data_IF_655601912026
#
_entry.id   IF_655601912026
#
_cell.length_a   1.000
_cell.length_b   1.000
_cell.length_c   1.000
_cell.angle_alpha   90.00
_cell.angle_beta   90.00
_cell.angle_gamma   90.00
#
_symmetry.space_group_name_H-M   'P 1'
#
loop_
_entity.id
_entity.type
_entity.pdbx_description
1 polymer ?
#
# COMPACT_ATOMS: atom_id res chain seq x y z
N UNK A 1 7.35 67.66 24.13
CA UNK A 1 8.21 69.11 23.78
C UNK A 1 8.19 69.54 22.00
N UNK A 2 7.35 70.24 21.82
CA UNK A 2 7.95 71.46 21.48
C UNK A 2 8.62 71.61 20.47
N UNK A 3 8.38 72.37 19.32
CA UNK A 3 8.41 73.98 18.64
C UNK A 3 8.46 73.80 17.16
N UNK A 4 7.19 74.30 16.25
CA UNK A 4 6.97 75.48 15.72
C UNK A 4 7.77 76.02 14.79
N UNK A 5 7.36 76.33 13.64
CA UNK A 5 8.13 76.91 12.65
C UNK A 5 7.33 77.52 11.85
N UNK A 6 6.80 78.82 11.59
CA UNK A 6 5.91 79.14 10.28
C UNK A 6 6.34 80.01 9.36
N UNK A 7 6.07 80.18 8.53
CA UNK A 7 5.72 81.19 7.86
C UNK A 7 6.83 81.91 6.71
N UNK A 8 6.44 81.79 5.30
CA UNK A 8 6.86 82.66 4.36
C UNK A 8 6.03 82.78 2.83
N UNK A 9 5.25 83.68 3.38
CA UNK A 9 4.57 83.98 1.87
C UNK A 9 5.27 85.33 1.08
N UNK A 10 5.44 85.30 0.05
CA UNK A 10 5.65 86.44 -1.25
C UNK A 10 4.73 85.66 -2.24
N UNK A 11 3.94 86.60 -2.35
CA UNK A 11 3.24 87.37 -3.13
C UNK A 11 4.20 87.42 -4.90
N UNK A 12 3.87 87.32 -5.88
CA UNK A 12 4.61 88.33 -7.10
C UNK A 12 3.18 88.25 -8.18
N UNK A 13 2.82 89.17 -7.98
CA UNK A 13 1.94 89.36 -9.18
C UNK A 13 2.53 89.61 -10.96
N UNK A 14 1.65 88.30 -11.93
CA UNK A 14 2.34 88.92 -13.11
C UNK A 14 1.03 88.82 -14.09
N UNK A 15 0.90 89.67 -14.45
CA UNK A 15 0.12 89.97 -15.70
C UNK A 15 -0.43 88.79 -16.30
N UNK A 16 -1.75 88.69 -16.65
CA UNK A 16 -2.53 87.82 -18.28
C UNK A 16 -2.62 88.53 -18.98
N UNK A 17 -1.42 87.28 -19.68
CA UNK A 17 -1.75 87.37 -21.46
C UNK A 17 -2.78 87.15 -22.05
N UNK A 18 -4.10 87.20 -22.44
CA UNK A 18 -5.26 86.54 -23.02
C UNK A 18 -4.78 86.35 -24.56
N UNK A 19 -4.38 85.14 -24.55
CA UNK A 19 -4.23 84.18 -26.28
C UNK A 19 -5.61 83.77 -26.08
N UNK A 20 -6.56 84.25 -27.03
CA UNK A 20 -7.44 83.69 -27.78
C UNK A 20 -6.99 83.00 -29.20
N UNK A 21 -6.60 81.69 -28.41
CA UNK A 21 -6.22 80.59 -29.63
C UNK A 21 -7.84 80.25 -29.95
N UNK A 22 -8.47 80.56 -31.41
CA UNK A 22 -9.85 80.07 -31.62
C UNK A 22 -9.34 78.51 -32.26
N UNK A 23 -9.29 77.70 -31.64
CA UNK A 23 -9.51 76.07 -31.95
C UNK A 23 -10.57 76.20 -33.31
N UNK A 24 -10.59 76.28 -34.23
CA UNK A 24 -11.60 75.89 -35.40
C UNK A 24 -11.49 74.63 -34.96
N UNK A 25 -12.62 73.67 -33.61
CA UNK A 25 -12.71 71.99 -33.94
C UNK A 25 -13.01 72.07 -35.15
N UNK A 26 -12.46 71.24 -36.20
CA UNK A 26 -13.04 71.00 -37.25
C UNK A 26 -13.80 69.69 -36.94
N UNK A 27 -15.02 69.47 -36.58
CA UNK A 27 -15.91 68.75 -36.18
C UNK A 27 -15.94 67.79 -37.51
N UNK A 28 -14.94 66.43 -37.15
CA UNK A 28 -15.23 65.57 -38.24
C UNK A 28 -16.38 64.97 -37.62
N UNK A 29 -17.73 64.64 -37.84
CA UNK A 29 -18.55 64.08 -37.70
C UNK A 29 -18.35 62.52 -37.65
N UNK A 30 -18.16 62.20 -36.09
CA UNK A 30 -18.09 60.52 -36.31
C UNK A 30 -18.72 59.91 -36.87
N UNK A 31 -18.60 59.63 -38.02
CA UNK A 31 -19.29 58.51 -38.60
C UNK A 31 -20.21 57.36 -37.50
N UNK A 32 -21.29 57.05 -37.10
CA UNK A 32 -21.54 56.10 -36.68
C UNK A 32 -20.91 54.97 -36.67
N UNK A 33 -20.61 54.55 -35.48
CA UNK A 33 -19.82 53.11 -35.07
C UNK A 33 -21.11 52.19 -35.45
N UNK A 34 -21.32 51.34 -36.55
CA UNK A 34 -22.27 50.05 -36.89
C UNK A 34 -21.74 48.66 -35.88
N UNK A 35 -22.47 48.37 -34.64
CA UNK A 35 -22.41 47.44 -34.20
C UNK A 35 -23.53 45.83 -34.15
N UNK A 36 -22.54 44.79 -34.57
CA UNK A 36 -23.50 43.54 -34.96
C UNK A 36 -22.95 43.02 -33.44
N UNK A 37 -24.03 41.57 -33.65
CA UNK A 37 -23.28 40.64 -32.28
C UNK A 37 -23.88 39.70 -32.98
N UNK A 38 -23.33 38.61 -32.75
CA UNK A 38 -23.36 36.96 -33.67
C UNK A 38 -22.93 36.09 -32.42
N UNK A 39 -23.52 35.31 -32.76
CA UNK A 39 -22.81 33.36 -31.92
C UNK A 39 -21.83 33.23 -32.73
N UNK A 40 -20.74 32.80 -32.49
CA UNK A 40 -19.65 31.74 -32.80
C UNK A 40 -20.02 30.88 -33.73
N UNK A 41 -19.49 29.74 -34.24
CA UNK A 41 -19.42 28.84 -35.03
C UNK A 41 -20.87 28.32 -35.97
N UNK A 42 -20.92 29.94 -36.21
CA UNK A 42 -21.93 30.13 -37.82
C UNK A 42 -21.27 29.86 -39.10
N UNK A 43 -21.65 28.86 -39.99
CA UNK A 43 -21.25 28.79 -41.16
C UNK A 43 -21.21 30.22 -42.19
N UNK A 44 -19.90 29.60 -42.91
CA UNK A 44 -20.02 30.62 -43.96
C UNK A 44 -21.17 30.98 -44.93
N UNK A 45 -21.31 32.61 -44.56
CA UNK A 45 -22.13 32.95 -45.86
C UNK A 45 -23.27 33.14 -44.63
N UNK A 46 -24.11 32.87 -43.43
CA UNK A 46 -24.71 33.68 -42.59
C UNK A 46 -24.46 35.07 -42.17
N UNK A 47 -25.76 35.14 -42.19
CA UNK A 47 -26.30 36.91 -41.52
C UNK A 47 -25.52 37.47 -40.97
N UNK A 48 -24.92 38.47 -40.94
CA UNK A 48 -23.99 39.35 -39.44
C UNK A 48 -25.08 40.45 -39.32
N UNK A 49 -25.59 41.21 -40.27
CA UNK A 49 -26.50 42.56 -39.89
C UNK A 49 -26.41 43.23 -41.36
N UNK A 50 -27.42 43.75 -41.47
CA UNK A 50 -27.76 44.99 -43.03
C UNK A 50 -27.06 46.08 -43.18
N UNK A 51 -25.98 46.34 -43.62
CA UNK A 51 -24.89 47.70 -44.02
C UNK A 51 -25.88 48.19 -45.12
N UNK A 52 -26.36 48.15 -45.66
CA UNK A 52 -27.41 48.92 -46.25
C UNK A 52 -28.51 49.84 -45.96
N UNK A 53 -29.36 48.89 -45.32
CA UNK A 53 -30.22 49.41 -44.02
C UNK A 53 -29.36 50.71 -43.15
N UNK A 54 -28.35 50.27 -42.28
CA UNK A 54 -27.55 51.12 -41.70
C UNK A 54 -26.91 52.18 -42.02
N UNK A 55 -26.47 52.38 -43.07
CA UNK A 55 -25.99 53.05 -44.05
C UNK A 55 -27.00 53.84 -44.77
N UNK A 56 -28.18 53.64 -45.11
CA UNK A 56 -29.21 54.42 -45.73
C UNK A 56 -29.22 54.31 -46.73
N UNK A 57 -29.13 52.91 -47.35
CA UNK A 57 -28.59 52.65 -48.78
C UNK A 57 -30.27 51.82 -49.60
N UNK A 58 -30.05 52.14 -50.37
CA UNK A 58 -30.88 50.66 -51.60
C UNK A 58 -29.90 49.90 -51.74
N UNK A 59 -30.02 48.38 -51.84
CA UNK A 59 -29.17 47.34 -52.09
C UNK A 59 -28.37 47.43 -53.77
N UNK A 60 -29.07 48.18 -54.16
CA UNK A 60 -28.55 48.81 -55.97
C UNK A 60 -27.86 49.74 -55.44
N UNK A 61 -28.02 50.64 -55.04
CA UNK A 61 -27.17 51.90 -54.60
C UNK A 61 -25.57 51.52 -53.93
N UNK A 62 -25.61 50.10 -53.52
CA UNK A 62 -24.00 49.81 -53.02
C UNK A 62 -23.43 49.04 -54.10
N UNK A 63 -23.87 49.02 -55.02
CA UNK A 63 -22.61 48.58 -56.36
C UNK A 63 -22.56 49.85 -57.04
N UNK A 64 -23.60 51.06 -57.32
CA UNK A 64 -23.25 52.22 -57.94
C UNK A 64 -22.28 53.03 -57.04
N UNK A 65 -22.16 53.21 -55.70
CA UNK A 65 -21.26 53.89 -55.08
C UNK A 65 -20.25 52.95 -54.36
N UNK A 66 -19.49 51.60 -55.15
CA UNK A 66 -18.79 51.17 -54.65
C UNK A 66 -18.17 50.97 -53.33
N UNK A 67 -19.51 50.49 -52.71
CA UNK A 67 -19.59 49.92 -51.45
C UNK A 67 -19.03 48.42 -51.16
N UNK A 68 -17.42 48.49 -50.64
CA UNK A 68 -17.43 47.58 -50.34
C UNK A 68 -16.41 47.65 -48.60
N UNK A 69 -16.22 45.75 -48.01
CA UNK A 69 -15.54 46.15 -46.97
C UNK A 69 -14.53 45.68 -46.82
N UNK A 70 -13.75 46.39 -45.87
CA UNK A 70 -11.80 46.35 -45.81
C UNK A 70 -12.00 45.83 -44.53
N UNK A 71 -10.83 44.76 -44.65
CA UNK A 71 -9.92 44.58 -43.33
C UNK A 71 -8.71 45.49 -42.77
N UNK A 72 -8.06 46.02 -41.90
CA UNK A 72 -6.92 45.96 -41.12
C UNK A 72 -5.95 44.77 -41.57
N UNK A 73 -6.20 43.33 -41.60
CA UNK A 73 -5.45 42.31 -41.21
C UNK A 73 -5.41 41.49 -42.86
N UNK A 74 -4.72 40.28 -42.40
CA UNK A 74 -4.70 38.84 -43.56
C UNK A 74 -5.95 38.31 -43.99
N UNK A 75 -6.75 38.36 -43.31
CA UNK A 75 -7.68 37.41 -42.93
C UNK A 75 -9.44 38.50 -42.97
N UNK A 76 -10.11 37.90 -44.35
CA UNK A 76 -11.36 38.48 -43.94
C UNK A 76 -12.52 37.87 -43.64
N UNK A 77 -12.47 37.94 -42.08
CA UNK A 77 -13.50 37.31 -41.65
C UNK A 77 -15.29 37.43 -41.67
N UNK A 78 -15.52 38.73 -42.59
CA UNK A 78 -16.63 38.68 -43.04
C UNK A 78 -16.87 39.31 -44.91
N UNK A 79 -17.78 39.42 -45.35
CA UNK A 79 -17.92 39.40 -46.97
C UNK A 79 -19.80 40.52 -46.88
N UNK A 80 -19.70 41.72 -48.05
CA UNK A 80 -20.68 42.31 -48.13
C UNK A 80 -21.62 41.35 -49.39
N UNK A 81 -22.83 41.08 -49.37
CA UNK A 81 -23.29 40.53 -50.18
C UNK A 81 -23.90 41.83 -50.97
N UNK A 82 -23.22 41.74 -52.48
CA UNK A 82 -23.82 43.18 -53.08
C UNK A 82 -25.31 43.03 -53.84
N UNK A 83 -25.85 42.02 -53.60
CA UNK A 83 -27.41 42.02 -53.60
C UNK A 83 -28.35 41.95 -52.86
N UNK A 84 -28.38 41.99 -51.54
CA UNK A 84 -29.24 42.06 -50.45
C UNK A 84 -28.29 43.40 -49.52
N UNK A 85 -27.40 43.50 -49.63
CA UNK A 85 -26.98 45.02 -48.80
C UNK A 85 -26.03 44.33 -47.46
N UNK A 86 -26.69 43.41 -47.24
CA UNK A 86 -25.95 42.16 -45.87
C UNK A 86 -24.68 42.18 -45.95
N UNK A 87 -24.19 42.28 -44.56
CA UNK A 87 -22.78 41.13 -43.98
C UNK A 87 -23.43 40.60 -44.02
N UNK A 88 -22.38 39.29 -44.26
CA UNK A 88 -22.24 38.14 -44.15
C UNK A 88 -20.61 37.24 -43.68
N UNK A 89 -21.10 36.05 -43.06
CA UNK A 89 -19.23 35.34 -42.57
C UNK A 89 -19.20 35.15 -43.45
N UNK A 90 -17.52 34.98 -43.62
CA UNK A 90 -16.55 35.05 -44.92
C UNK A 90 -16.13 33.61 -44.67
N UNK A 91 -15.89 32.80 -42.98
CA UNK A 91 -15.61 31.84 -42.81
C UNK A 91 -16.18 31.58 -41.77
N UNK A 92 -15.95 30.20 -41.02
CA UNK A 92 -16.49 30.21 -39.71
C UNK A 92 -15.54 30.46 -38.72
N UNK A 93 -16.16 31.04 -37.57
CA UNK A 93 -15.75 31.55 -37.02
C UNK A 93 -16.04 31.12 -35.45
N UNK A 94 -14.65 30.79 -35.05
CA UNK A 94 -14.08 30.14 -33.74
C UNK A 94 -13.71 30.83 -32.24
N UNK A 95 -14.45 31.45 -31.82
CA UNK A 95 -14.05 32.50 -30.86
C UNK A 95 -13.02 32.28 -30.26
N UNK A 96 -13.02 31.07 -29.73
CA UNK A 96 -11.81 30.47 -28.62
C UNK A 96 -10.16 30.67 -29.76
N UNK A 97 -10.30 30.08 -31.12
CA UNK A 97 -8.82 30.35 -31.75
C UNK A 97 -8.99 32.07 -31.93
N UNK A 98 -9.99 32.78 -31.62
CA UNK A 98 -9.90 34.31 -32.55
C UNK A 98 -9.44 34.81 -31.10
N UNK A 99 -9.90 34.63 -30.20
CA UNK A 99 -10.17 35.74 -28.82
C UNK A 99 -9.23 34.95 -27.61
N UNK A 100 -9.55 33.87 -27.30
CA UNK A 100 -8.98 33.13 -26.37
C UNK A 100 -9.85 32.83 -25.54
N UNK A 101 -9.17 33.41 -24.13
CA UNK A 101 -10.03 33.82 -22.70
C UNK A 101 -10.75 35.52 -22.48
N UNK A 102 -10.48 36.24 -24.23
CA UNK A 102 -11.02 37.96 -23.50
C UNK A 102 -12.45 37.44 -23.32
N UNK A 103 -12.89 38.43 -22.38
CA UNK A 103 -14.54 38.28 -21.72
C UNK A 103 -14.81 38.95 -23.18
N UNK A 104 -14.57 39.97 -24.21
CA UNK A 104 -14.89 40.36 -25.38
C UNK A 104 -14.57 40.00 -26.44
N UNK A 105 -14.62 39.78 -27.78
CA UNK A 105 -14.18 38.88 -28.47
C UNK A 105 -14.93 39.92 -29.87
N UNK A 106 -14.17 41.18 -30.10
CA UNK A 106 -14.48 42.03 -30.93
C UNK A 106 -13.59 42.22 -32.24
N UNK A 107 -14.33 41.83 -33.36
CA UNK A 107 -14.03 41.54 -34.70
C UNK A 107 -13.99 43.10 -35.06
N UNK A 108 -13.17 43.80 -36.14
CA UNK A 108 -13.22 45.19 -36.56
C UNK A 108 -13.32 45.26 -37.88
N UNK A 109 -13.95 45.78 -38.87
CA UNK A 109 -13.96 46.24 -40.20
C UNK A 109 -14.23 46.80 -40.64
N UNK A 110 -13.89 47.78 -42.03
CA UNK A 110 -14.44 49.10 -42.11
C UNK A 110 -15.43 49.12 -43.44
N UNK A 111 -16.10 49.86 -43.48
CA UNK A 111 -17.07 49.79 -45.11
C UNK A 111 -16.83 50.98 -45.54
N UNK A 112 -15.98 50.91 -46.81
CA UNK A 112 -15.63 52.66 -47.54
C UNK A 112 -17.08 52.43 -48.89
N UNK A 113 -17.74 53.65 -48.81
CA UNK A 113 -18.00 54.25 -49.68
C UNK A 113 -17.16 55.31 -50.71
N UNK A 114 -16.64 54.21 -51.63
CA UNK A 114 -15.83 54.94 -52.70
C UNK A 114 -16.47 56.14 -53.07
N UNK A 115 -17.27 56.24 -53.77
CA UNK A 115 -17.67 57.92 -54.23
C UNK A 115 -17.98 58.88 -53.49
N UNK A 116 -18.65 58.30 -51.88
CA UNK A 116 -18.05 59.31 -51.26
C UNK A 116 -17.11 60.13 -50.21
N UNK A 117 -16.02 58.82 -50.69
CA UNK A 117 -14.75 58.93 -49.76
C UNK A 117 -15.06 58.84 -48.05
N UNK A 118 -16.09 58.20 -47.66
CA UNK A 118 -16.45 57.99 -46.68
C UNK A 118 -15.97 56.78 -45.99
N UNK A 119 -16.13 56.43 -44.77
CA UNK A 119 -15.50 55.46 -44.42
C UNK A 119 -16.13 54.68 -42.78
N UNK A 120 -16.62 54.27 -43.08
CA UNK A 120 -17.84 53.58 -41.82
C UNK A 120 -16.91 52.37 -40.47
N UNK A 121 -16.74 52.60 -39.48
CA UNK A 121 -15.97 51.53 -38.70
C UNK A 121 -17.58 50.36 -38.10
N UNK A 122 -17.32 49.13 -38.41
CA UNK A 122 -17.91 47.88 -38.15
C UNK A 122 -17.16 47.00 -37.03
N UNK A 123 -17.96 46.97 -35.83
CA UNK A 123 -17.43 46.15 -34.60
C UNK A 123 -18.42 44.93 -34.82
N UNK A 124 -18.13 44.28 -34.76
CA UNK A 124 -19.23 42.97 -34.73
C UNK A 124 -18.43 41.85 -33.30
N UNK A 125 -19.42 41.84 -32.48
CA UNK A 125 -18.87 41.22 -31.09
C UNK A 125 -19.30 39.58 -31.76
N UNK A 126 -18.51 38.70 -31.20
CA UNK A 126 -18.39 37.44 -31.08
C UNK A 126 -18.88 36.55 -30.26
N UNK A 127 -19.97 36.25 -29.69
CA UNK A 127 -20.57 35.40 -28.36
C UNK A 127 -20.59 33.81 -28.32
N UNK A 128 -20.23 33.50 -27.34
CA UNK A 128 -19.51 32.72 -26.97
C UNK A 128 -21.10 31.75 -26.92
N UNK A 129 -20.41 30.75 -27.33
CA UNK A 129 -21.96 29.01 -27.15
C UNK A 129 -21.61 28.12 -26.17
N UNK A 130 -22.00 27.62 -26.16
CA UNK A 130 -21.29 26.19 -25.47
C UNK A 130 -21.07 24.63 -26.38
N UNK A 131 -19.63 25.32 -27.08
CA UNK A 131 -19.81 24.09 -27.90
C UNK A 131 -18.60 23.19 -27.54
N UNK A 132 -17.93 23.47 -26.27
CA UNK A 132 -16.66 22.52 -25.68
C UNK A 132 -17.50 21.95 -24.11
N UNK A 133 -16.59 20.94 -23.87
CA UNK A 133 -16.74 20.49 -22.54
C UNK A 133 -15.55 20.59 -21.80
N UNK A 134 -16.12 20.85 -20.22
CA UNK A 134 -14.21 20.28 -19.86
C UNK A 134 -13.76 19.78 -20.04
N UNK A 135 -12.47 19.49 -19.69
CA UNK A 135 -11.63 18.25 -20.23
C UNK A 135 -10.35 18.40 -19.20
N UNK A 136 -9.91 16.90 -18.96
CA UNK A 136 -8.86 16.86 -17.90
C UNK A 136 -7.73 16.35 -19.00
N UNK A 137 -6.65 17.09 -18.75
CA UNK A 137 -4.87 16.80 -19.76
C UNK A 137 -5.16 15.79 -19.81
N UNK A 138 -5.45 14.54 -18.72
CA UNK A 138 -4.86 13.05 -18.27
C UNK A 138 -6.30 12.62 -18.15
N UNK A 139 -6.72 11.19 -18.62
CA UNK A 139 -8.26 10.90 -18.25
C UNK A 139 -8.24 10.16 -17.13
N UNK A 140 -6.58 9.90 -16.41
CA UNK A 140 -6.47 9.41 -15.36
C UNK A 140 -4.98 9.79 -14.51
N UNK A 141 -5.08 9.33 -13.18
CA UNK A 141 -4.54 10.38 -12.16
C UNK A 141 -4.07 9.14 -10.98
N UNK A 142 -2.75 9.00 -10.96
CA UNK A 142 -2.09 7.93 -9.66
C UNK A 142 -2.27 8.69 -8.37
N UNK A 143 -2.82 8.31 -7.43
CA UNK A 143 -2.43 8.85 -6.13
C UNK A 143 -2.01 7.95 -5.07
N UNK A 144 -0.37 8.02 -4.55
CA UNK A 144 0.30 6.96 -3.59
C UNK A 144 -0.66 7.53 -2.55
N UNK A 145 -1.03 6.86 -1.54
CA UNK A 145 -1.28 7.40 0.37
C UNK A 145 -1.00 6.26 1.00
N UNK A 146 -0.07 7.06 2.59
CA UNK A 146 0.32 5.61 2.82
C UNK A 146 -0.73 5.70 4.28
N UNK A 147 -1.23 4.41 4.47
CA UNK A 147 -2.64 3.80 5.77
C UNK A 147 -2.28 4.98 6.72
N UNK A 148 -1.36 5.17 7.50
CA UNK A 148 -1.06 5.96 8.21
C UNK A 148 -1.50 7.69 7.94
N UNK A 149 -2.21 7.72 7.21
CA UNK A 149 -2.10 9.49 6.57
C UNK A 149 -3.45 9.15 7.64
N UNK A 150 -3.21 10.70 8.51
CA UNK A 150 -4.14 11.21 9.17
C UNK A 150 -5.56 11.57 8.52
N UNK A 151 -6.98 11.18 8.73
CA UNK A 151 -7.95 11.90 8.19
C UNK A 151 -7.88 13.40 8.30
N UNK A 152 -8.83 13.89 6.98
CA UNK A 152 -8.58 15.22 6.74
C UNK A 152 -7.32 15.78 6.39
N UNK A 153 -6.48 15.20 6.12
CA UNK A 153 -5.26 15.32 5.01
C UNK A 153 -5.93 15.45 4.03
N UNK A 154 -4.84 16.47 2.75
CA UNK A 154 -5.74 16.59 1.58
C UNK A 154 -4.72 16.52 0.86
N UNK A 155 -5.24 16.23 -0.47
CA UNK A 155 -4.61 16.02 -1.85
C UNK A 155 -5.11 16.76 -3.20
N UNK A 156 -4.21 17.72 -4.06
CA UNK A 156 -4.52 18.38 -4.63
C UNK A 156 -4.65 17.50 -6.16
N UNK A 157 -5.96 17.94 -6.79
CA UNK A 157 -6.33 17.18 -8.20
C UNK A 157 -5.87 18.39 -9.56
N UNK A 158 -5.26 17.73 -10.26
CA UNK A 158 -5.73 18.22 -11.57
C UNK A 158 -6.82 18.64 -11.96
N UNK A 159 -6.74 20.14 -12.47
CA UNK A 159 -8.05 20.43 -12.40
C UNK A 159 -8.79 20.05 -14.17
N UNK A 160 -9.81 20.31 -13.87
CA UNK A 160 -9.95 20.54 -15.76
C UNK A 160 -9.97 21.64 -16.17
N UNK A 161 -10.25 22.23 -17.86
CA UNK A 161 -10.35 23.17 -18.64
C UNK A 161 -11.13 23.02 -19.24
N UNK A 162 -11.84 24.20 -19.19
CA UNK A 162 -13.21 24.57 -20.57
C UNK A 162 -12.75 25.90 -20.97
N UNK A 163 -12.78 26.00 -22.49
CA UNK A 163 -12.57 27.16 -23.07
C UNK A 163 -13.45 27.92 -23.29
N UNK A 164 -14.87 27.71 -23.03
CA UNK A 164 -15.89 28.69 -22.88
C UNK A 164 -15.97 29.89 -21.79
N UNK A 165 -17.01 30.52 -21.85
CA UNK A 165 -16.79 31.57 -21.35
C UNK A 165 -18.16 31.61 -20.32
N UNK A 166 -18.07 32.32 -19.20
CA UNK A 166 -19.40 32.67 -18.38
C UNK A 166 -19.78 31.07 -18.06
N UNK A 167 -21.22 31.26 -17.61
CA UNK A 167 -22.12 29.97 -17.53
C UNK A 167 -21.32 28.62 -18.48
N UNK A 168 -21.08 28.93 -19.45
CA UNK A 168 -21.01 28.25 -20.31
C UNK A 168 -19.29 27.25 -19.92
N UNK A 169 -18.65 28.34 -19.31
CA UNK A 169 -17.49 27.29 -18.91
C UNK A 169 -17.60 26.89 -17.54
N UNK A 170 -16.40 26.18 -17.20
CA UNK A 170 -16.67 25.36 -15.66
C UNK A 170 -16.83 25.45 -14.72
N UNK A 171 -18.43 24.75 -14.22
CA UNK A 171 -19.04 25.35 -12.82
C UNK A 171 -18.39 24.79 -11.79
N UNK A 172 -18.68 23.71 -11.75
CA UNK A 172 -18.63 22.17 -10.78
C UNK A 172 -17.52 20.92 -10.69
N UNK A 173 -17.87 20.25 -9.87
CA UNK A 173 -16.46 19.11 -9.57
C UNK A 173 -17.63 18.61 -8.84
N UNK A 174 -18.09 17.38 -9.15
CA UNK A 174 -18.69 15.94 -8.28
C UNK A 174 -17.55 14.53 -8.35
N UNK A 175 -17.66 14.01 -7.61
CA UNK A 175 -16.71 12.67 -7.31
C UNK A 175 -17.78 11.70 -6.71
N UNK A 176 -17.55 10.65 -7.79
CA UNK A 176 -18.09 8.95 -7.19
C UNK A 176 -18.39 9.11 -5.63
N UNK A 177 -19.56 8.22 -5.41
CA UNK A 177 -19.70 8.32 -4.12
C UNK A 177 -18.54 7.04 -3.64
N UNK A 178 -17.89 7.55 -2.73
CA UNK A 178 -17.20 6.45 -1.63
C UNK A 178 -17.20 7.26 -0.06
N UNK A 179 -16.88 6.02 0.29
CA UNK A 179 -16.81 5.74 1.80
C UNK A 179 -15.44 6.47 2.73
N UNK A 180 -14.39 6.55 2.16
CA UNK A 180 -13.34 7.10 2.37
C UNK A 180 -12.66 8.30 2.24
N UNK A 181 -13.41 8.74 0.87
CA UNK A 181 -13.05 10.15 0.40
C UNK A 181 -14.37 10.86 -0.10
N UNK A 182 -14.17 12.43 0.37
CA UNK A 182 -14.91 13.44 -0.29
C UNK A 182 -13.77 14.35 -0.87
N UNK A 183 -14.93 15.19 -1.66
CA UNK A 183 -14.29 16.54 -2.80
C UNK A 183 -14.29 17.69 -2.03
N UNK A 184 -12.94 18.60 -1.80
CA UNK A 184 -13.19 19.57 -1.54
C UNK A 184 -12.72 20.80 -3.33
N UNK A 185 -14.00 21.66 -3.26
CA UNK A 185 -13.42 22.84 -4.58
C UNK A 185 -12.80 24.30 -4.13
N UNK A 186 -11.80 24.42 -3.75
CA UNK A 186 -11.33 25.61 -4.10
C UNK A 186 -11.72 26.69 -4.95
N UNK A 187 -11.54 27.88 -4.82
CA UNK A 187 -11.48 28.95 -5.85
C UNK A 187 -10.48 29.96 -5.60
N UNK A 188 -9.57 30.14 -6.82
CA UNK A 188 -8.46 30.72 -6.72
C UNK A 188 -8.91 32.60 -7.11
N UNK A 189 -7.93 33.23 -6.88
CA UNK A 189 -8.11 34.88 -7.01
C UNK A 189 -8.39 35.02 -8.74
N UNK A 190 -9.83 35.28 -8.99
CA UNK A 190 -9.92 35.20 -10.62
C UNK A 190 -10.68 34.18 -11.09
N UNK A 191 -11.79 33.27 -9.96
CA UNK A 191 -12.48 32.44 -10.15
C UNK A 191 -12.32 31.11 -10.68
N UNK A 192 -11.12 30.60 -10.81
CA UNK A 192 -10.67 29.52 -10.98
C UNK A 192 -10.61 28.52 -9.93
N UNK A 193 -11.55 27.67 -10.34
CA UNK A 193 -12.03 26.28 -9.58
C UNK A 193 -10.75 24.92 -9.41
N UNK A 194 -10.35 24.67 -8.35
CA UNK A 194 -9.66 23.61 -8.05
C UNK A 194 -9.94 22.59 -6.98
N UNK A 195 -10.41 21.49 -7.47
CA UNK A 195 -10.58 20.25 -6.65
C UNK A 195 -9.42 19.62 -5.72
N UNK A 196 -9.82 19.38 -4.41
CA UNK A 196 -8.80 18.73 -3.54
C UNK A 196 -9.89 17.35 -3.04
N UNK A 197 -9.14 16.32 -2.87
CA UNK A 197 -9.75 15.28 -2.40
C UNK A 197 -9.35 15.00 -0.76
N UNK A 198 -10.48 14.93 -0.38
CA UNK A 198 -10.22 14.66 1.25
C UNK A 198 -10.20 13.49 1.94
N UNK A 199 -9.25 12.83 2.89
CA UNK A 199 -9.71 11.61 3.04
C UNK A 199 -10.45 11.81 4.71
N UNK A 200 -11.38 10.81 4.48
CA UNK A 200 -12.75 11.52 5.62
C UNK A 200 -12.44 9.94 6.56
N UNK A 201 -12.17 9.25 6.38
CA UNK A 201 -11.86 7.88 7.19
C UNK A 201 -10.20 7.24 7.00
N UNK A 202 -10.02 6.43 8.16
CA UNK A 202 -8.23 5.50 8.00
C UNK A 202 -8.50 5.15 6.77
N UNK A 203 -7.49 4.65 6.35
CA UNK A 203 -7.25 3.59 5.05
C UNK A 203 -6.59 2.34 5.91
N UNK A 204 -6.63 1.59 5.34
CA UNK A 204 -6.37 -0.23 6.04
C UNK A 204 -5.66 -0.68 4.57
N UNK A 205 -4.67 -1.16 4.46
CA UNK A 205 -4.14 -1.47 3.22
C UNK A 205 -4.57 -2.82 3.00
N UNK A 206 -4.49 -3.37 4.46
CA UNK A 206 -4.92 -5.19 4.36
C UNK A 206 -6.39 -5.25 4.46
N UNK A 207 -7.30 -4.37 4.47
CA UNK A 207 -8.32 -4.50 4.02
C UNK A 207 -8.50 -3.56 2.78
N UNK A 208 -8.35 -3.19 2.46
CA UNK A 208 -8.36 -2.69 0.98
C UNK A 208 -7.60 -1.90 0.11
N UNK A 209 -6.52 -2.40 -0.51
CA UNK A 209 -5.19 -2.00 -1.11
C UNK A 209 -5.27 -0.41 -2.15
N UNK A 210 -6.21 -1.02 -3.20
CA UNK A 210 -6.67 0.35 -3.95
C UNK A 210 -8.19 0.73 -3.78
N UNK A 211 -8.45 2.50 -3.94
CA UNK A 211 -10.03 2.87 -4.65
C UNK A 211 -9.56 3.67 -5.35
N UNK A 212 -10.84 3.15 -6.33
CA UNK A 212 -10.67 4.08 -7.86
C UNK A 212 -12.09 4.65 -7.78
N UNK A 213 -11.91 6.35 -7.94
CA UNK A 213 -13.12 7.01 -8.20
C UNK A 213 -13.11 7.70 -9.40
N UNK A 214 -14.42 7.84 -9.63
CA UNK A 214 -14.24 9.25 -11.17
C UNK A 214 -14.46 10.47 -10.77
N UNK A 215 -13.92 11.82 -11.03
CA UNK A 215 -14.06 12.92 -10.58
C UNK A 215 -14.58 13.56 -12.02
N UNK A 216 -15.61 14.32 -12.01
CA UNK A 216 -16.68 14.79 -13.21
C UNK A 216 -16.47 16.18 -12.94
N UNK A 217 -16.32 16.77 -14.02
CA UNK A 217 -16.26 18.45 -14.08
C UNK A 217 -17.20 18.56 -15.01
N UNK A 218 -18.03 19.73 -14.87
CA UNK A 218 -19.25 20.05 -15.03
C UNK A 218 -19.49 21.67 -15.50
N UNK A 219 -19.66 22.20 -16.90
CA UNK A 219 -20.09 23.59 -17.11
C UNK A 219 -21.62 23.69 -16.63
N UNK A 220 -22.49 24.89 -17.13
CA UNK A 220 -23.72 25.66 -16.78
C UNK A 220 -24.35 26.14 -17.97
N UNK A 221 -24.11 25.26 -19.48
CA UNK A 221 -24.47 25.71 -20.48
C UNK A 221 -25.62 25.30 -20.67
N UNK A 222 -26.24 25.40 -21.50
CA UNK A 222 -27.09 24.64 -22.39
C UNK A 222 -27.09 24.03 -23.78
N UNK A 223 -26.78 22.86 -24.12
CA UNK A 223 -27.06 21.28 -23.17
C UNK A 223 -25.63 21.76 -22.02
N UNK A 224 -26.21 21.32 -21.01
CA UNK A 224 -24.62 21.04 -19.81
C UNK A 224 -23.97 20.06 -20.34
N UNK A 225 -22.31 20.23 -20.53
CA UNK A 225 -21.42 19.33 -21.19
C UNK A 225 -20.64 19.10 -19.82
N UNK A 226 -20.28 17.69 -19.80
CA UNK A 226 -19.72 16.81 -18.84
C UNK A 226 -18.20 16.49 -18.87
N UNK A 227 -17.09 16.51 -18.60
CA UNK A 227 -15.84 15.97 -18.80
C UNK A 227 -15.62 14.62 -17.46
N UNK A 228 -15.01 13.84 -17.38
CA UNK A 228 -14.34 12.89 -17.04
C UNK A 228 -12.72 12.54 -16.47
N UNK A 229 -12.68 12.50 -15.30
CA UNK A 229 -11.28 11.70 -14.80
C UNK A 229 -11.30 10.43 -13.87
N UNK A 230 -10.57 9.58 -14.21
CA UNK A 230 -10.24 8.26 -12.78
C UNK A 230 -9.13 8.81 -12.02
N UNK A 231 -9.34 8.68 -10.81
CA UNK A 231 -8.65 8.78 -9.67
C UNK A 231 -8.23 7.14 -9.41
N UNK A 232 -6.96 6.75 -9.24
CA UNK A 232 -6.77 5.48 -8.78
C UNK A 232 -5.90 5.58 -7.55
N UNK A 233 -6.50 5.53 -6.32
CA UNK A 233 -5.62 5.65 -5.14
C UNK A 233 -4.89 4.55 -4.98
N UNK A 234 -3.51 4.56 -4.92
CA UNK A 234 -2.93 3.25 -4.36
C UNK A 234 -2.28 3.66 -2.52
N UNK A 235 -3.08 2.65 -2.12
CA UNK A 235 -2.47 2.30 -0.81
C UNK A 235 -1.13 2.08 -0.25
N UNK A 236 -0.30 3.24 0.55
CA UNK A 236 1.37 2.29 0.81
C UNK A 236 1.14 1.30 2.00
N UNK A 237 1.67 0.47 1.95
CA UNK A 237 2.18 0.06 3.79
C UNK A 237 2.77 0.43 4.35
N UNK A 238 2.39 0.76 5.85
CA UNK A 238 3.02 0.83 7.15
C UNK A 238 3.27 -0.11 7.83
N UNK A 239 4.42 -0.56 8.65
CA UNK A 239 4.63 -1.27 9.49
C UNK A 239 3.82 -1.79 10.89
N UNK A 240 2.29 -1.67 10.40
CA UNK A 240 1.60 -1.86 11.77
C UNK A 240 0.70 -3.21 11.90
N UNK A 241 1.15 -4.39 11.44
CA UNK A 241 0.92 -6.21 11.94
C UNK A 241 2.15 -6.26 12.49
N UNK A 242 1.98 -6.89 13.47
CA UNK A 242 2.68 -8.20 14.10
C UNK A 242 2.52 -9.50 13.30
N UNK A 243 4.02 -9.87 13.22
CA UNK A 243 3.50 -11.54 12.58
C UNK A 243 2.66 -12.09 14.12
N UNK A 244 2.22 -13.02 13.79
CA UNK A 244 1.24 -14.07 14.26
C UNK A 244 1.52 -15.25 14.29
N UNK A 245 1.92 -16.20 15.33
CA UNK A 245 2.14 -18.06 15.42
C UNK A 245 1.17 -18.18 15.09
N UNK A 246 1.09 -19.60 14.42
CA UNK A 246 0.02 -20.58 13.86
C UNK A 246 -0.96 -20.98 15.01
N UNK A 247 0.02 -21.14 16.01
CA UNK A 247 -0.06 -21.75 17.46
C UNK A 247 0.61 -21.31 18.66
N UNK A 248 0.22 -20.86 19.74
CA UNK A 248 0.79 -20.59 21.03
C UNK A 248 1.93 -21.46 21.55
N UNK A 249 1.62 -22.54 21.30
CA UNK A 249 2.15 -23.70 21.48
C UNK A 249 1.65 -24.92 21.06
N UNK A 250 3.21 -25.71 20.65
CA UNK A 250 3.70 -26.61 19.29
C UNK A 250 4.30 -27.67 20.77
N UNK A 251 3.91 -28.63 20.42
CA UNK A 251 3.86 -30.27 21.09
C UNK A 251 4.36 -31.09 20.12
N UNK A 252 5.46 -31.41 20.44
CA UNK A 252 6.41 -33.13 19.29
C UNK A 252 6.77 -33.83 20.89
N UNK A 253 6.50 -34.80 19.91
CA UNK A 253 7.48 -36.42 20.25
C UNK A 253 8.30 -36.92 19.76
N UNK A 254 9.30 -37.15 20.55
CA UNK A 254 10.58 -37.10 19.35
C UNK A 254 11.24 -38.36 19.98
N UNK A 255 11.83 -39.87 19.21
CA UNK A 255 12.29 -40.93 20.12
C UNK A 255 14.27 -40.69 20.21
N UNK A 256 14.57 -41.08 21.09
CA UNK A 256 16.04 -40.47 21.37
C UNK A 256 17.11 -41.09 20.53
N UNK A 257 17.01 -41.81 19.69
CA UNK A 257 17.42 -42.99 18.59
C UNK A 257 17.36 -41.95 17.06
N UNK A 258 16.47 -40.58 16.88
CA UNK A 258 16.24 -40.37 15.71
C UNK A 258 18.17 -39.47 15.53
N UNK A 259 18.13 -39.33 14.14
CA UNK A 259 19.38 -39.13 13.69
C UNK A 259 19.68 -38.01 14.02
N UNK A 260 20.74 -37.19 13.80
CA UNK A 260 21.02 -36.04 13.55
C UNK A 260 20.71 -35.59 12.46
N UNK A 261 20.68 -34.43 12.16
CA UNK A 261 19.75 -33.77 10.92
C UNK A 261 18.34 -33.77 10.73
N UNK A 262 17.88 -34.47 11.58
CA UNK A 262 16.39 -34.33 11.27
C UNK A 262 15.61 -33.72 12.07
N UNK A 263 14.63 -33.07 11.05
CA UNK A 263 13.63 -32.36 11.42
C UNK A 263 12.82 -32.52 12.20
N UNK A 264 12.30 -32.15 13.16
CA UNK A 264 11.53 -32.46 13.94
C UNK A 264 10.34 -31.97 14.75
N UNK A 265 10.01 -30.67 14.10
CA UNK A 265 9.07 -29.78 14.57
C UNK A 265 9.35 -28.74 12.83
N UNK A 266 8.01 -28.07 12.51
CA UNK A 266 8.43 -26.77 11.61
C UNK A 266 7.41 -25.42 12.51
N UNK A 267 7.79 -24.84 12.99
CA UNK A 267 6.90 -23.08 13.45
C UNK A 267 6.61 -22.54 12.04
N UNK A 268 5.45 -22.09 12.75
CA UNK A 268 4.79 -21.59 10.95
C UNK A 268 4.62 -19.84 11.97
N UNK A 269 4.99 -18.90 11.21
CA UNK A 269 4.41 -16.89 11.84
C UNK A 269 3.69 -16.45 10.27
N UNK A 270 2.65 -15.81 10.00
CA UNK A 270 2.00 -15.06 9.63
C UNK A 270 2.10 -13.48 9.24
N UNK A 271 2.42 -12.65 8.86
CA UNK A 271 2.73 -11.18 8.74
C UNK A 271 1.72 -10.88 7.73
N UNK A 272 1.03 -9.56 7.54
CA UNK A 272 0.00 -9.20 7.07
C UNK A 272 0.40 -8.21 6.17
N UNK A 273 1.55 -7.27 7.00
CA UNK A 273 2.52 -6.29 5.62
C UNK A 273 3.28 -6.93 4.75
N UNK A 274 3.60 -5.78 3.96
CA UNK A 274 4.41 -6.40 2.71
C UNK A 274 5.91 -6.27 2.82
N UNK A 275 6.54 -6.35 2.19
CA UNK A 275 7.63 -6.47 1.60
C UNK A 275 8.51 -6.45 2.75
N UNK A 276 9.28 -5.99 3.22
CA UNK A 276 10.38 -5.85 4.33
C UNK A 276 9.39 -6.17 5.81
N UNK A 277 8.68 -5.59 5.63
CA UNK A 277 7.19 -5.72 6.72
C UNK A 277 6.53 -6.69 7.15
N UNK A 278 6.65 -7.32 6.08
CA UNK A 278 5.81 -9.03 6.01
C UNK A 278 6.95 -10.27 6.24
N UNK A 279 7.78 -9.69 5.86
CA UNK A 279 9.02 -10.79 6.12
C UNK A 279 9.53 -11.50 7.67
N UNK A 280 9.04 -12.77 7.96
CA UNK A 280 9.18 -13.48 9.25
C UNK A 280 10.73 -13.97 9.03
N UNK A 281 11.07 -13.44 10.44
CA UNK A 281 12.53 -13.88 10.98
C UNK A 281 12.43 -14.69 12.27
N UNK A 282 12.39 -16.20 12.48
CA UNK A 282 12.28 -16.91 13.46
C UNK A 282 13.40 -16.39 14.51
N UNK A 283 13.42 -16.63 15.52
CA UNK A 283 14.70 -16.83 16.84
C UNK A 283 14.22 -17.37 17.97
N UNK A 284 15.07 -18.05 19.04
CA UNK A 284 15.41 -18.20 19.82
C UNK A 284 16.20 -17.87 20.84
N UNK A 285 15.55 -18.13 22.40
CA UNK A 285 16.04 -17.83 23.67
C UNK A 285 17.39 -18.37 23.50
N UNK A 286 18.44 -18.06 23.81
CA UNK A 286 19.78 -18.73 23.68
C UNK A 286 20.19 -19.53 25.21
N UNK A 287 19.28 -18.91 26.35
CA UNK A 287 19.70 -19.98 27.36
C UNK A 287 18.97 -20.97 27.89
N UNK A 288 18.13 -21.48 26.44
CA UNK A 288 17.43 -22.70 26.82
C UNK A 288 18.04 -24.26 26.49
N UNK A 289 18.29 -24.99 27.63
CA UNK A 289 18.83 -26.57 27.58
C UNK A 289 18.58 -27.18 26.10
N UNK A 290 17.55 -26.52 25.44
CA UNK A 290 17.27 -26.90 24.56
C UNK A 290 17.83 -26.80 22.94
N UNK A 291 18.47 -25.19 23.39
CA UNK A 291 19.21 -24.79 22.30
C UNK A 291 20.51 -25.59 22.10
N UNK A 292 21.07 -26.43 23.07
CA UNK A 292 22.32 -26.75 22.59
C UNK A 292 22.04 -28.48 21.96
N UNK A 293 20.71 -28.85 21.86
CA UNK A 293 20.17 -29.88 21.34
C UNK A 293 19.58 -30.00 20.39
N UNK A 294 18.53 -28.62 19.71
CA UNK A 294 18.18 -28.33 18.57
C UNK A 294 18.72 -26.99 18.24
N UNK A 295 18.39 -27.08 16.77
CA UNK A 295 18.98 -26.05 15.91
C UNK A 295 17.50 -25.52 15.31
N UNK A 296 17.15 -23.69 15.18
CA UNK A 296 16.23 -23.38 14.37
C UNK A 296 16.49 -22.61 13.26
N UNK A 297 16.11 -22.82 12.13
CA UNK A 297 16.66 -22.41 11.23
C UNK A 297 15.40 -21.04 10.95
N UNK A 298 15.80 -19.75 10.90
CA UNK A 298 15.40 -19.22 11.07
C UNK A 298 14.49 -17.96 9.86
N UNK A 299 14.74 -18.84 8.85
CA UNK A 299 13.83 -18.51 7.26
C UNK A 299 12.82 -19.67 7.58
N UNK A 300 13.35 -20.72 7.71
CA UNK A 300 11.72 -21.85 7.46
C UNK A 300 10.90 -22.28 8.65
N UNK A 301 11.60 -21.73 9.63
CA UNK A 301 10.93 -22.20 10.92
C UNK A 301 11.42 -23.53 11.26
N UNK A 302 12.26 -24.43 11.01
CA UNK A 302 12.52 -25.48 10.90
C UNK A 302 13.28 -25.57 12.43
N UNK A 303 12.94 -26.70 13.36
CA UNK A 303 13.32 -27.19 14.16
C UNK A 303 14.23 -28.61 13.74
N UNK A 304 15.65 -28.52 13.89
CA UNK A 304 16.71 -29.89 13.80
C UNK A 304 17.36 -30.25 14.22
N UNK A 305 17.37 -31.37 15.23
CA UNK A 305 18.60 -32.48 16.10
C UNK A 305 19.53 -31.99 15.48
N UNK A 306 20.62 -31.12 16.26
CA UNK A 306 22.20 -31.20 15.87
C UNK A 306 23.11 -32.28 16.63
N UNK A 307 22.24 -32.71 18.07
CA UNK A 307 22.95 -33.98 18.92
C UNK A 307 22.25 -34.60 19.18
N UNK A 308 22.66 -36.02 19.52
CA UNK A 308 22.26 -37.06 20.03
C UNK A 308 20.73 -37.07 21.05
N UNK A 309 19.76 -37.61 21.43
CA UNK A 309 18.86 -37.25 22.13
C UNK A 309 19.18 -38.32 23.62
N UNK A 310 19.43 -38.36 24.55
CA UNK A 310 18.96 -39.25 25.55
C UNK A 310 17.92 -39.05 26.15
N UNK A 311 17.06 -40.18 26.71
CA UNK A 311 15.78 -39.61 27.19
C UNK A 311 16.47 -40.32 28.44
N UNK A 312 17.56 -40.69 29.19
CA UNK A 312 17.66 -40.91 30.53
C UNK A 312 18.64 -39.65 30.82
N UNK A 313 19.01 -38.75 30.27
CA UNK A 313 19.58 -37.21 30.64
C UNK A 313 18.33 -36.29 30.77
N UNK A 314 17.36 -36.08 29.34
CA UNK A 314 16.51 -35.03 29.97
C UNK A 314 15.30 -35.46 28.68
N UNK A 315 14.23 -35.60 29.32
CA UNK A 315 12.27 -36.19 29.08
C UNK A 315 11.81 -34.90 28.08
N UNK A 316 12.57 -33.99 28.83
CA UNK A 316 11.38 -32.87 27.79
C UNK A 316 12.44 -31.67 27.62
N UNK A 317 12.14 -31.03 26.49
CA UNK A 317 12.94 -29.61 25.90
C UNK A 317 11.79 -28.70 25.99
N UNK A 318 12.59 -27.79 26.32
CA UNK A 318 11.12 -26.55 26.05
C UNK A 318 11.81 -25.34 25.46
N UNK A 319 11.54 -24.58 24.35
CA UNK A 319 12.06 -23.22 23.55
C UNK A 319 10.87 -22.22 23.40
N UNK A 320 11.60 -21.10 23.85
CA UNK A 320 10.86 -19.87 24.18
C UNK A 320 11.13 -19.54 22.39
N UNK A 321 10.26 -19.41 22.00
CA UNK A 321 10.57 -18.75 20.57
C UNK A 321 9.88 -17.20 20.27
N UNK A 322 10.67 -16.65 19.35
CA UNK A 322 10.00 -15.22 18.50
C UNK A 322 10.17 -15.01 17.33
N UNK A 323 9.02 -14.53 16.59
CA UNK A 323 8.55 -14.26 15.28
C UNK A 323 8.77 -12.99 14.97
N UNK A 324 9.55 -12.43 14.52
CA UNK A 324 9.72 -10.89 13.75
C UNK A 324 9.58 -10.32 12.57
N UNK A 325 9.68 -9.56 12.53
CA UNK A 325 9.58 -8.56 11.16
C UNK A 325 10.51 -7.58 10.61
N UNK A 326 10.58 -6.98 9.70
CA UNK A 326 11.77 -6.20 9.67
C UNK A 326 11.44 -4.85 10.03
N UNK A 327 10.30 -4.40 10.64
CA UNK A 327 10.33 -3.49 11.85
C UNK A 327 10.45 -2.75 12.65
N UNK A 328 10.39 -4.70 13.21
CA UNK A 328 10.85 -4.49 14.40
C UNK A 328 9.69 -4.94 15.65
N UNK A 329 7.95 -5.22 15.17
CA UNK A 329 7.32 -6.28 15.57
C UNK A 329 7.49 -7.43 15.36
N UNK A 330 6.94 -7.99 16.97
CA UNK A 330 7.13 -9.54 17.28
C UNK A 330 6.43 -10.14 18.46
N UNK A 331 6.03 -11.86 17.38
CA UNK A 331 4.82 -12.44 18.36
C UNK A 331 6.09 -13.61 18.92
N UNK A 332 5.09 -14.21 19.70
CA UNK A 332 6.16 -15.62 20.76
C UNK A 332 5.16 -16.51 21.00
N UNK A 333 5.80 -18.02 21.11
CA UNK A 333 5.47 -19.28 20.87
C UNK A 333 6.52 -20.28 21.89
N UNK A 334 5.72 -21.05 22.45
CA UNK A 334 6.15 -22.06 22.57
C UNK A 334 7.06 -23.89 22.19
N UNK A 335 7.84 -24.10 21.99
CA UNK A 335 7.78 -25.36 21.55
C UNK A 335 8.10 -26.70 23.14
N UNK A 336 7.24 -27.22 23.33
CA UNK A 336 7.80 -28.53 24.25
C UNK A 336 7.52 -29.60 23.21
N UNK A 337 9.01 -30.27 23.34
CA UNK A 337 9.85 -31.77 22.93
C UNK A 337 9.92 -32.59 24.12
N UNK A 338 8.56 -33.60 23.84
CA UNK A 338 9.17 -34.73 24.48
C UNK A 338 9.89 -35.81 23.79
N UNK A 339 10.72 -36.20 24.35
CA UNK A 339 11.70 -37.31 23.96
C UNK A 339 10.97 -39.04 24.42
N UNK A 340 10.80 -39.93 23.60
CA UNK A 340 10.49 -41.03 23.94
C UNK A 340 11.30 -41.89 23.92
N UNK A 341 11.47 -43.21 25.33
CA UNK A 341 12.37 -44.24 25.71
C UNK A 341 12.82 -44.97 24.42
N UNK A 342 13.78 -45.71 24.56
CA UNK A 342 14.16 -46.69 23.17
C UNK A 342 14.74 -48.08 23.99
N UNK A 343 14.54 -48.79 24.35
CA UNK A 343 15.24 -50.05 25.06
C UNK A 343 17.01 -50.28 24.26
N UNK A 344 17.77 -48.87 24.99
CA UNK A 344 19.45 -48.87 24.39
C UNK A 344 20.51 -49.52 25.79
N UNK A 345 19.57 -49.45 27.11
CA UNK A 345 20.34 -49.94 28.49
C UNK A 345 19.90 -50.95 28.28
N UNK A 346 22.01 -51.78 28.74
CA UNK A 346 21.81 -53.10 29.14
C UNK A 346 21.48 -53.08 30.87
N UNK A 347 20.74 -54.11 31.29
CA UNK A 347 20.30 -54.21 33.01
C UNK A 347 21.67 -54.76 33.52
N UNK A 348 22.44 -53.34 34.93
CA UNK A 348 23.19 -53.54 35.41
C UNK A 348 23.36 -54.46 36.50
N UNK A 349 24.11 -55.49 36.84
CA UNK A 349 23.76 -56.62 38.09
C UNK A 349 25.29 -55.78 39.54
N UNK A 350 24.62 -55.21 40.28
CA UNK A 350 25.36 -54.92 41.23
C UNK A 350 25.32 -55.96 42.56
N UNK A 351 26.23 -56.61 43.20
CA UNK A 351 26.34 -57.75 44.02
C UNK A 351 26.68 -56.82 45.20
N UNK A 352 25.60 -56.36 46.48
CA UNK A 352 25.39 -55.81 47.62
C UNK A 352 25.90 -56.70 48.53
N UNK A 353 25.56 -57.64 48.65
CA UNK A 353 25.95 -59.02 49.51
C UNK A 353 27.03 -60.33 48.99
N UNK A 354 28.06 -60.61 49.21
CA UNK A 354 27.98 -61.86 48.61
C UNK A 354 28.83 -62.71 50.04
N UNK A 355 28.71 -64.17 50.60
CA UNK A 355 29.25 -64.30 51.30
C UNK A 355 30.48 -65.25 50.86
N UNK A 356 31.56 -64.79 52.05
CA UNK A 356 32.74 -65.49 50.76
C UNK A 356 32.63 -66.90 51.16
N UNK A 357 32.34 -67.50 52.04
CA UNK A 357 32.29 -69.22 51.92
C UNK A 357 30.82 -69.49 52.81
N UNK A 358 29.87 -70.55 52.21
CA UNK A 358 29.08 -71.09 52.91
C UNK A 358 29.28 -72.83 53.52
N UNK A 359 28.56 -73.09 54.62
CA UNK A 359 28.80 -74.35 55.39
C UNK A 359 28.10 -74.82 54.66
N UNK A 360 28.67 -76.33 54.29
CA UNK A 360 27.70 -77.80 53.83
C UNK A 360 26.88 -77.66 54.56
N UNK A 361 26.56 -77.63 55.50
CA UNK A 361 25.16 -78.20 56.29
C UNK A 361 24.53 -76.74 56.69
N UNK A 362 24.63 -75.33 55.73
CA UNK A 362 23.59 -74.41 55.82
C UNK A 362 22.30 -74.82 55.13
N UNK A 363 20.85 -74.30 56.32
CA UNK A 363 19.82 -74.35 55.80
C UNK A 363 19.40 -74.12 54.47
N UNK A 364 18.57 -75.00 53.59
CA UNK A 364 18.11 -74.23 52.49
C UNK A 364 17.32 -73.09 52.65
N UNK A 365 17.69 -72.23 51.72
CA UNK A 365 16.97 -70.84 51.95
C UNK A 365 18.13 -69.84 52.45
N UNK A 366 19.20 -70.19 53.04
CA UNK A 366 20.36 -69.50 53.07
C UNK A 366 20.63 -68.44 52.62
N UNK A 367 20.30 -66.86 52.67
CA UNK A 367 20.99 -65.86 51.83
C UNK A 367 22.39 -66.17 52.06
N UNK A 368 22.56 -66.29 50.22
CA UNK A 368 24.48 -65.80 50.03
C UNK A 368 24.94 -65.07 49.60
N UNK A 369 23.26 -64.40 48.79
CA UNK A 369 23.95 -63.07 47.58
C UNK A 369 22.64 -62.12 47.89
N UNK A 370 23.32 -60.95 48.44
CA UNK A 370 22.26 -60.15 48.04
C UNK A 370 22.75 -59.33 46.27
N UNK A 371 21.86 -59.02 45.12
CA UNK A 371 22.23 -58.68 44.03
C UNK A 371 21.05 -57.60 43.52
N UNK A 372 21.47 -56.32 43.10
CA UNK A 372 20.54 -55.06 43.06
C UNK A 372 20.79 -55.08 41.08
N UNK A 373 19.70 -55.68 40.63
CA UNK A 373 19.42 -55.19 39.19
C UNK A 373 18.68 -53.85 38.78
N UNK A 374 19.59 -53.41 37.97
CA UNK A 374 18.90 -52.39 37.71
C UNK A 374 19.03 -51.63 36.03
N UNK A 375 17.82 -51.67 35.29
CA UNK A 375 18.15 -51.10 34.11
C UNK A 375 18.01 -49.63 34.25
N UNK A 376 18.57 -48.82 33.13
CA UNK A 376 18.14 -47.51 33.16
C UNK A 376 16.88 -46.81 31.90
N UNK A 377 16.38 -47.63 31.38
CA UNK A 377 15.91 -47.56 30.14
C UNK A 377 14.05 -46.85 31.23
N UNK A 378 13.17 -46.82 30.47
CA UNK A 378 11.96 -46.27 31.48
C UNK A 378 11.03 -47.34 30.86
N UNK A 379 9.55 -47.72 31.43
CA UNK A 379 8.43 -48.40 31.64
C UNK A 379 8.64 -49.74 31.09
N UNK A 380 8.23 -50.34 29.89
CA UNK A 380 8.60 -51.86 30.13
C UNK A 380 9.86 -52.09 29.24
N UNK A 381 10.64 -50.95 28.78
CA UNK A 381 12.05 -51.42 28.23
C UNK A 381 12.79 -51.24 29.81
N UNK A 382 12.66 -50.54 30.83
CA UNK A 382 13.08 -51.27 31.93
C UNK A 382 12.99 -52.11 32.94
N UNK A 383 12.30 -52.93 32.60
CA UNK A 383 11.94 -54.04 33.37
C UNK A 383 12.65 -55.59 33.13
N UNK A 384 13.05 -55.73 34.48
CA UNK A 384 14.52 -56.79 34.44
C UNK A 384 13.73 -57.95 35.11
N UNK A 385 14.01 -59.39 34.09
CA UNK A 385 13.95 -60.56 34.77
C UNK A 385 15.27 -61.61 34.98
N UNK A 386 15.71 -61.66 36.15
CA UNK A 386 16.55 -62.72 36.72
C UNK A 386 16.24 -64.01 36.57
N UNK A 387 17.13 -64.64 35.55
CA UNK A 387 17.06 -65.93 36.10
C UNK A 387 18.56 -67.16 35.89
N UNK A 388 18.43 -67.66 37.12
CA UNK A 388 19.74 -68.75 37.00
C UNK A 388 19.61 -69.89 36.19
N UNK A 389 20.50 -70.00 35.45
CA UNK A 389 20.75 -70.75 34.30
C UNK A 389 21.00 -72.51 35.06
N UNK A 390 19.61 -73.63 34.41
CA UNK A 390 20.27 -74.66 34.83
C UNK A 390 21.40 -75.62 35.19
N UNK A 391 22.06 -74.81 34.22
CA UNK A 391 23.31 -75.68 34.10
C UNK A 391 24.55 -75.69 35.28
N UNK A 392 24.02 -74.19 36.34
CA UNK A 392 25.10 -73.67 36.79
C UNK A 392 25.07 -75.00 38.29
N UNK A 393 23.93 -75.40 38.21
CA UNK A 393 24.10 -76.47 39.44
C UNK A 393 24.86 -77.48 38.92
N UNK A 394 25.44 -77.70 38.72
CA UNK A 394 25.45 -78.92 38.27
C UNK A 394 27.22 -78.62 38.41
N UNK A 395 27.32 -77.63 38.66
CA UNK A 395 28.45 -77.73 38.39
C UNK A 395 29.33 -77.92 39.85
N UNK A 396 28.99 -78.46 40.70
CA UNK A 396 29.22 -78.59 41.50
C UNK A 396 30.18 -79.98 41.41
N UNK A 397 30.32 -80.02 41.17
CA UNK A 397 31.20 -80.99 41.14
C UNK A 397 32.00 -80.66 41.36
N UNK A 398 32.85 -80.75 41.01
CA UNK A 398 33.63 -80.97 41.43
C UNK A 398 34.64 -79.71 41.46
N UNK A 399 34.48 -79.16 41.94
CA UNK A 399 34.91 -78.73 41.89
C UNK A 399 34.98 -77.90 42.86
N UNK A 400 34.94 -78.90 43.82
CA UNK A 400 35.12 -78.40 44.28
C UNK A 400 34.99 -77.45 44.66
N UNK A 401 35.07 -76.76 44.82
CA UNK A 401 35.23 -75.98 44.71
C UNK A 401 34.61 -75.44 44.82
N UNK A 402 33.88 -75.28 44.59
CA UNK A 402 34.17 -74.90 44.36
C UNK A 402 32.72 -74.19 44.14
N UNK A 403 32.40 -74.05 44.95
CA UNK A 403 31.90 -74.20 44.84
C UNK A 403 30.74 -74.42 44.91
N UNK A 404 30.42 -74.36 44.48
CA UNK A 404 29.82 -73.94 44.51
C UNK A 404 28.99 -74.54 44.73
N UNK A 405 28.29 -74.09 45.17
CA UNK A 405 27.96 -74.64 44.96
C UNK A 405 26.93 -74.70 45.20
N UNK A 406 26.50 -75.03 44.36
CA UNK A 406 26.17 -74.87 44.38
C UNK A 406 25.41 -75.68 44.44
N UNK A 407 24.75 -75.25 45.09
CA UNK A 407 24.41 -75.89 45.47
C UNK A 407 23.53 -76.12 45.36
N UNK A 408 23.33 -75.41 45.75
CA UNK A 408 22.86 -76.07 46.02
C UNK A 408 22.28 -75.57 46.84
N UNK A 409 21.84 -76.02 46.06
CA UNK A 409 21.21 -75.81 45.92
C UNK A 409 20.98 -75.98 46.40
N UNK A 410 20.54 -75.40 47.08
CA UNK A 410 20.17 -75.26 46.84
C UNK A 410 19.82 -75.16 47.05
N UNK A 411 20.52 -73.65 47.37
CA UNK A 411 20.51 -73.38 47.48
C UNK A 411 20.82 -73.31 47.09
N UNK A 412 21.21 -72.46 46.72
CA UNK A 412 21.27 -72.37 46.78
C UNK A 412 22.21 -72.45 46.35
N UNK A 413 22.27 -72.39 45.16
CA UNK A 413 22.83 -72.46 45.13
C UNK A 413 23.15 -72.01 44.81
N UNK A 414 23.33 -70.92 44.77
CA UNK A 414 23.69 -70.98 44.53
C UNK A 414 24.49 -70.40 44.54
N UNK A 415 25.41 -70.87 43.40
CA UNK A 415 26.05 -70.44 43.35
C UNK A 415 26.55 -69.93 43.24
N UNK A 416 26.81 -69.11 43.26
CA UNK A 416 26.83 -68.64 43.01
C UNK A 416 27.87 -68.22 42.92
N UNK A 417 28.25 -68.51 42.38
CA UNK A 417 29.32 -68.62 42.98
C UNK A 417 29.34 -67.96 41.28
N UNK A 418 29.44 -67.21 40.71
CA UNK A 418 29.50 -66.76 40.29
C UNK A 418 29.09 -66.89 39.76
N UNK A 419 28.28 -66.65 39.55
CA UNK A 419 28.02 -66.23 39.41
C UNK A 419 27.61 -65.76 38.81
N UNK A 420 27.71 -65.52 37.81
CA UNK A 420 27.42 -65.07 37.61
C UNK A 420 26.39 -64.82 37.40
N UNK A 421 25.93 -64.94 37.72
CA UNK A 421 25.37 -65.00 37.41
C UNK A 421 24.78 -64.43 37.09
N UNK A 422 24.30 -64.81 35.69
CA UNK A 422 23.96 -64.51 35.40
C UNK A 422 23.28 -64.09 35.28
N UNK A 423 23.13 -62.87 35.18
CA UNK A 423 21.83 -63.03 35.36
C UNK A 423 21.65 -62.66 34.72
N UNK A 424 20.93 -62.86 33.59
CA UNK A 424 21.16 -62.66 32.75
C UNK A 424 20.32 -62.00 32.67
N UNK A 425 20.07 -61.21 32.49
CA UNK A 425 19.57 -60.56 32.40
C UNK A 425 18.96 -60.61 31.50
N UNK A 426 18.41 -60.73 31.14
CA UNK A 426 18.07 -60.75 30.31
C UNK A 426 16.97 -59.94 29.87
N UNK A 427 17.23 -59.18 29.59
CA UNK A 427 16.25 -57.93 28.78
C UNK A 427 15.49 -58.47 27.91
N UNK A 428 14.16 -58.09 27.46
CA UNK A 428 13.69 -58.63 26.11
C UNK A 428 14.12 -57.77 25.20
N UNK A 429 14.90 -57.48 24.24
CA UNK A 429 15.52 -56.81 23.23
C UNK A 429 13.99 -57.62 22.26
N UNK A 430 13.15 -56.07 22.13
CA UNK A 430 11.97 -56.43 21.05
C UNK A 430 12.78 -55.51 19.95
N UNK A 431 13.53 -56.71 18.81
CA UNK A 431 14.12 -56.53 17.92
C UNK A 431 12.60 -56.62 16.69
N UNK A 432 12.15 -55.08 16.68
CA UNK A 432 11.52 -54.90 15.58
C UNK A 432 11.97 -53.61 14.05
#
# INVERSE_FOLDING_TARGET
MASSGAQGLRRCAGRAVLCCVVLTVCGAAAAGQIRYSIPEEMQKGSFVGNIAQDLGLEAKELSERGVRVIFRGRTQYFALNAKSGHLITAERLDREQLCGRAEKCLLNCEVIVEHEMKLYGVEVEITDINDNAPSFQTGEMELKVSETTAPGSRFHLRNAQDPDLGTNSLQSYKLSSNEHFSLKVQTASGGFKYPELVLEKPLDREEQATHDLILTATDGGDPVRSGTARIHVVVLDANDNAPVFSQPLYRVSVRENVPVGTTVATVKATDLDEGVSGDVIYSSQITDQASQVFQLDSRTGDITVFRNLDFEETKLYEMQLQAHDGGGLFDRSKVEISVSDVNDNIPEIRITFLLSSVPEDSPPGTVIALLIVQDQDSGENGAVTCTIPDHVXXXXXXXXXXXXXXXXXXXXXXXXXXXXXXXXXXNKRNDS
#
